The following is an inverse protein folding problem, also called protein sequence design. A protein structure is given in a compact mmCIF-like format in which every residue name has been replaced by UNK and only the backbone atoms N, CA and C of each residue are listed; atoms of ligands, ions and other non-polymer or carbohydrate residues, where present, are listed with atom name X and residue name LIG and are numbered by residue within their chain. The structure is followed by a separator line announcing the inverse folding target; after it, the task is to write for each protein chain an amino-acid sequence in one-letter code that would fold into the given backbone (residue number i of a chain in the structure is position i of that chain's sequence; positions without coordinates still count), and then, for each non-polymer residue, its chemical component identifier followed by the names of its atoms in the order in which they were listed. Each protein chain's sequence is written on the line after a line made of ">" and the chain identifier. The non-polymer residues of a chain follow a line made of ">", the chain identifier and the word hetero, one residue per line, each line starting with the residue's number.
data_IF_274370288986
#
_entry.id   IF_274370288986
#
_cell.length_a   1.000
_cell.length_b   1.000
_cell.length_c   1.000
_cell.angle_alpha   90.00
_cell.angle_beta   90.00
_cell.angle_gamma   90.00
#
_symmetry.space_group_name_H-M   'P 1'
#
loop_
_entity.id
_entity.type
_entity.pdbx_description
1 polymer ?
#
# COMPACT_ATOMS: atom_id res chain seq x y z
N UNK A 1 19.32 -3.90 2.05
CA UNK A 1 18.92 -3.00 3.27
C UNK A 1 19.03 -3.23 4.95
N UNK A 2 18.93 -2.36 6.03
CA UNK A 2 19.48 -2.81 7.50
C UNK A 2 17.61 -3.70 7.40
N UNK A 3 17.64 -4.52 8.14
CA UNK A 3 16.69 -5.87 8.74
C UNK A 3 15.74 -4.33 9.80
N UNK A 4 14.42 -4.84 9.94
CA UNK A 4 13.66 -4.16 10.63
C UNK A 4 13.79 -5.00 11.94
N UNK A 5 14.11 -4.13 13.20
CA UNK A 5 14.62 -4.64 14.60
C UNK A 5 13.16 -4.93 14.70
N UNK A 6 11.78 -4.59 14.86
CA UNK A 6 11.17 -5.77 15.14
C UNK A 6 10.55 -6.84 14.98
N UNK A 7 11.10 -7.70 13.44
CA UNK A 7 11.90 -8.78 12.92
C UNK A 7 12.39 -8.89 12.57
N UNK A 8 13.64 -8.62 12.86
CA UNK A 8 15.15 -9.35 12.55
C UNK A 8 15.47 -10.12 11.93
N UNK A 9 14.32 -11.44 12.08
CA UNK A 9 15.03 -12.84 11.12
C UNK A 9 14.05 -12.33 10.09
N UNK A 10 12.91 -11.67 9.47
CA UNK A 10 12.08 -11.63 8.35
C UNK A 10 13.46 -10.68 7.68
N UNK A 11 13.63 -11.45 6.34
CA UNK A 11 14.50 -11.01 5.19
C UNK A 11 13.93 -9.09 4.67
N UNK A 12 14.46 -8.46 4.53
CA UNK A 12 13.85 -7.27 4.01
C UNK A 12 14.82 -6.83 2.96
N UNK A 13 14.07 -6.26 1.90
CA UNK A 13 14.42 -5.65 1.02
C UNK A 13 13.52 -4.17 0.90
N UNK A 14 14.22 -3.24 0.93
CA UNK A 14 13.60 -1.86 1.57
C UNK A 14 13.03 -1.30 -0.07
N UNK A 15 13.71 -1.95 -1.21
CA UNK A 15 13.43 -0.57 -2.58
C UNK A 15 14.35 0.51 -2.93
N UNK A 16 12.92 1.24 -3.84
CA UNK A 16 13.92 2.47 -3.67
C UNK A 16 13.05 2.94 -4.39
N UNK A 17 13.02 4.48 -3.79
CA UNK A 17 12.08 5.41 -4.90
C UNK A 17 12.59 6.35 -5.64
N UNK A 18 12.50 6.03 -6.81
CA UNK A 18 13.26 7.03 -7.83
C UNK A 18 12.37 8.43 -8.57
N UNK A 19 12.66 9.53 -8.29
CA UNK A 19 11.79 10.70 -9.11
C UNK A 19 13.01 11.32 -10.20
N UNK A 20 11.97 10.81 -11.52
CA UNK A 20 12.40 11.70 -12.60
C UNK A 20 11.42 12.78 -13.07
N UNK A 21 12.40 14.08 -12.95
CA UNK A 21 11.34 15.72 -13.24
C UNK A 21 11.91 15.85 -14.84
N UNK A 22 11.46 16.02 -15.72
CA UNK A 22 11.49 16.74 -16.87
C UNK A 22 11.13 18.04 -16.65
N UNK A 23 12.35 18.78 -17.98
CA UNK A 23 12.17 20.64 -17.93
C UNK A 23 10.70 20.90 -18.45
N UNK A 24 9.90 19.97 -19.64
CA UNK A 24 8.61 19.91 -19.83
C UNK A 24 8.35 18.48 -20.33
N UNK A 25 7.17 18.21 -19.34
CA UNK A 25 6.83 16.49 -19.72
C UNK A 25 6.36 16.42 -21.13
N UNK A 26 5.82 17.47 -21.97
CA UNK A 26 5.58 17.66 -23.35
C UNK A 26 6.22 17.49 -23.74
N UNK A 27 7.52 17.34 -23.77
CA UNK A 27 8.92 17.85 -24.15
C UNK A 27 9.67 16.99 -23.70
N UNK A 28 9.69 16.14 -23.75
CA UNK A 28 11.23 15.00 -22.84
C UNK A 28 12.14 14.90 -23.18
N UNK A 29 12.59 15.71 -24.52
CA UNK A 29 14.33 15.68 -24.86
C UNK A 29 14.96 17.05 -24.25
N UNK A 30 14.19 18.16 -23.36
CA UNK A 30 14.62 19.03 -23.29
C UNK A 30 15.35 18.58 -21.53
N UNK A 31 14.96 17.30 -21.66
CA UNK A 31 16.26 16.65 -20.72
C UNK A 31 15.41 16.88 -19.29
N UNK A 32 16.09 16.16 -18.18
CA UNK A 32 15.28 15.77 -16.78
C UNK A 32 16.69 15.58 -15.82
N UNK A 33 15.54 15.83 -14.53
CA UNK A 33 16.73 15.31 -13.36
C UNK A 33 16.26 14.01 -12.84
N UNK A 34 16.75 13.31 -12.51
CA UNK A 34 16.30 11.94 -11.60
C UNK A 34 17.03 12.01 -10.53
N UNK A 35 16.38 11.73 -9.39
CA UNK A 35 16.75 11.88 -8.01
C UNK A 35 15.86 10.96 -7.56
N UNK A 36 17.17 10.21 -6.82
CA UNK A 36 17.04 8.69 -5.40
C UNK A 36 15.85 9.79 -4.20
N UNK A 37 14.53 9.42 -4.32
CA UNK A 37 13.94 9.93 -2.92
C UNK A 37 14.08 8.77 -1.60
N UNK A 38 13.89 7.88 -1.78
CA UNK A 38 13.79 6.26 -1.09
C UNK A 38 14.64 5.56 -0.94
N UNK A 39 15.71 5.35 -0.68
CA UNK A 39 16.77 4.49 -0.79
C UNK A 39 16.51 2.80 0.12
N UNK A 40 15.46 3.12 1.08
CA UNK A 40 15.39 1.78 1.95
C UNK A 40 16.06 2.01 3.27
N UNK A 41 16.89 3.15 3.37
CA UNK A 41 17.14 3.27 4.83
C UNK A 41 16.33 4.24 6.05
N UNK A 42 14.94 4.45 5.47
CA UNK A 42 14.07 5.20 6.32
C UNK A 42 13.63 4.11 7.05
N UNK A 43 13.28 5.25 8.61
CA UNK A 43 12.91 4.45 10.17
C UNK A 43 11.66 3.76 9.50
N UNK A 44 10.77 3.75 8.80
CA UNK A 44 9.38 2.90 8.04
C UNK A 44 9.98 1.24 8.21
N UNK A 45 11.10 0.92 7.64
CA UNK A 45 11.01 -0.06 7.73
C UNK A 45 10.70 -0.98 6.07
N UNK A 46 10.50 -0.11 5.19
CA UNK A 46 9.74 -0.65 3.64
C UNK A 46 10.17 -1.54 3.24
N UNK A 47 9.38 -2.77 2.80
CA UNK A 47 9.80 -4.09 2.39
C UNK A 47 8.69 -4.33 0.93
N UNK A 48 9.57 -4.89 0.25
CA UNK A 48 9.27 -4.60 -1.58
C UNK A 48 8.22 -3.62 -1.68
N UNK A 49 8.51 -2.51 -1.78
CA UNK A 49 7.34 -1.99 -2.31
C UNK A 49 7.52 -2.05 -3.84
N UNK A 50 6.20 -2.24 -4.16
CA UNK A 50 5.27 -2.53 -5.90
C UNK A 50 4.61 -1.31 -6.35
N UNK A 51 3.70 -0.71 -6.16
CA UNK A 51 2.68 -0.02 -6.95
C UNK A 51 2.57 1.00 -6.06
N UNK A 52 2.43 2.21 -6.81
CA UNK A 52 2.16 3.77 -6.69
C UNK A 52 1.70 4.44 -7.30
N UNK A 53 0.82 5.56 -6.33
CA UNK A 53 0.31 6.33 -7.10
C UNK A 53 0.77 7.79 -6.49
N UNK A 54 0.37 8.97 -6.96
CA UNK A 54 0.52 10.09 -6.42
C UNK A 54 -0.66 10.85 -6.42
N UNK A 55 -1.23 11.22 -5.01
CA UNK A 55 -2.58 12.14 -4.83
C UNK A 55 -2.19 13.99 -5.71
N UNK A 56 -3.48 14.36 -5.46
CA UNK A 56 -3.60 15.71 -6.10
C UNK A 56 -2.63 16.63 -4.85
N UNK A 57 -2.74 16.25 -3.49
CA UNK A 57 -1.91 17.12 -2.32
C UNK A 57 -0.06 16.93 -2.53
N UNK A 58 0.10 15.92 -3.73
CA UNK A 58 1.97 15.40 -3.86
C UNK A 58 2.36 15.06 -2.80
N UNK A 59 1.45 13.85 -2.26
CA UNK A 59 2.06 12.45 -1.76
C UNK A 59 1.86 11.20 -2.36
N UNK A 60 3.12 10.21 -2.41
CA UNK A 60 3.27 9.45 -3.11
C UNK A 60 2.85 7.98 -2.27
N UNK A 61 2.35 7.34 -2.34
CA UNK A 61 1.33 6.44 -2.12
C UNK A 61 1.87 4.81 -2.48
N UNK A 62 2.09 4.53 -1.49
CA UNK A 62 3.36 3.16 -2.18
C UNK A 62 2.61 1.89 -1.77
N UNK A 63 2.61 0.90 -2.18
CA UNK A 63 1.89 -0.58 -1.55
C UNK A 63 3.29 -1.74 -1.63
N UNK A 64 2.94 -2.17 -0.49
CA UNK A 64 3.86 -3.01 -0.06
C UNK A 64 3.26 -4.84 -0.78
N UNK A 65 4.16 -5.34 -1.81
CA UNK A 65 4.39 -6.38 -1.88
C UNK A 65 4.96 -7.51 -1.02
N UNK A 66 5.21 -8.36 -0.10
CA UNK A 66 5.74 -9.12 1.19
C UNK A 66 6.14 -10.37 0.09
N UNK A 67 5.42 -10.93 -0.84
CA UNK A 67 5.42 -12.26 -1.52
C UNK A 67 6.18 -13.40 -0.78
N UNK A 68 5.04 -14.00 0.17
CA UNK A 68 5.36 -14.55 1.11
C UNK A 68 6.49 -14.61 2.41
N UNK A 69 6.73 -13.19 2.63
CA UNK A 69 8.06 -12.73 3.19
C UNK A 69 6.90 -12.53 4.57
N UNK A 70 6.68 -13.19 5.68
CA UNK A 70 6.62 -12.83 6.89
C UNK A 70 6.64 -11.56 8.04
N UNK A 71 6.37 -10.44 6.43
CA UNK A 71 6.43 -8.91 6.83
C UNK A 71 4.94 -8.51 6.58
N UNK A 72 4.04 -8.01 7.32
CA UNK A 72 2.81 -7.30 7.12
C UNK A 72 2.47 -6.45 6.49
N UNK A 73 1.80 -6.76 5.10
CA UNK A 73 1.95 -5.74 4.03
C UNK A 73 1.29 -3.97 4.43
N UNK A 74 1.44 -2.82 3.88
CA UNK A 74 1.65 -1.81 4.26
C UNK A 74 1.07 -0.64 3.25
N UNK A 75 0.46 0.12 2.90
CA UNK A 75 0.03 1.05 2.09
C UNK A 75 0.95 2.29 3.18
N UNK A 76 2.31 3.07 1.84
CA UNK A 76 2.78 4.16 2.94
C UNK A 76 2.74 5.11 2.25
N UNK A 77 2.54 6.26 3.08
CA UNK A 77 2.77 7.74 2.40
C UNK A 77 3.86 8.19 2.24
N UNK A 78 4.50 9.00 1.05
CA UNK A 78 5.50 9.76 1.07
C UNK A 78 5.25 11.03 0.39
N UNK A 79 5.50 12.11 1.47
CA UNK A 79 5.18 13.49 1.29
C UNK A 79 6.05 14.09 0.88
N UNK A 80 6.19 14.54 -1.11
CA UNK A 80 6.96 15.04 -1.66
C UNK A 80 8.08 16.35 -1.21
N UNK A 81 7.20 17.38 -0.50
CA UNK A 81 7.62 18.92 -0.32
C UNK A 81 7.95 18.47 0.83
N UNK A 82 8.65 17.57 1.64
CA UNK A 82 9.31 17.54 3.01
C UNK A 82 9.65 16.38 3.32
N UNK A 83 9.60 14.73 2.07
CA UNK A 83 10.36 13.69 2.58
C UNK A 83 9.90 12.89 3.92
N UNK A 84 8.53 13.53 4.54
CA UNK A 84 7.97 12.78 5.44
C UNK A 84 7.10 11.59 5.32
N UNK A 85 7.87 10.38 5.36
CA UNK A 85 7.48 9.07 5.57
C UNK A 85 5.75 8.66 6.36
N UNK A 86 4.93 8.20 6.01
CA UNK A 86 3.93 7.45 7.22
C UNK A 86 3.29 6.40 6.48
N UNK A 87 2.25 5.44 7.65
CA UNK A 87 1.78 4.59 7.52
C UNK A 87 0.64 4.70 7.17
N UNK A 88 -0.28 4.57 6.14
CA UNK A 88 -1.87 4.72 5.55
C UNK A 88 -3.13 3.85 6.03
N UNK A 89 -2.91 2.17 5.88
CA UNK A 89 -3.23 1.25 5.80
C UNK A 89 -2.75 0.26 6.46
N UNK A 90 -3.01 -0.92 6.92
CA UNK A 90 -1.67 -1.88 6.87
C UNK A 90 -2.99 -3.20 7.53
N UNK A 91 -2.59 -4.82 6.67
CA UNK A 91 -3.42 -5.63 7.05
C UNK A 91 -3.38 -6.10 8.37
N UNK A 92 -4.68 -6.24 8.83
CA UNK A 92 -4.48 -7.32 10.55
C UNK A 92 -3.56 -8.30 10.29
N UNK A 93 -2.92 -8.23 11.42
CA UNK A 93 -1.87 -9.12 11.94
C UNK A 93 -2.41 -10.62 12.10
N UNK A 94 -3.75 -10.85 12.60
CA UNK A 94 -4.45 -11.85 12.80
C UNK A 94 -5.03 -12.79 11.91
N UNK A 95 -5.13 -12.12 10.60
CA UNK A 95 -5.34 -13.24 9.06
C UNK A 95 -3.91 -13.00 8.50
N UNK A 96 -3.06 -12.45 9.13
CA UNK A 96 -1.63 -12.09 7.98
C UNK A 96 -0.04 -12.66 8.42
N UNK A 97 -0.33 -13.53 9.93
CA UNK A 97 0.64 -13.68 10.54
C UNK A 97 0.62 -14.96 10.91
N UNK A 98 1.21 -15.85 10.82
CA UNK A 98 1.45 -17.53 10.88
C UNK A 98 0.45 -17.71 12.19
N UNK A 99 1.26 -17.09 13.14
CA UNK A 99 0.49 -17.39 14.76
C UNK A 99 -0.61 -16.54 15.30
N UNK A 100 -1.27 -15.88 14.18
CA UNK A 100 -2.50 -15.56 14.12
C UNK A 100 -3.51 -16.27 14.55
N UNK A 101 -5.08 -16.15 15.38
CA UNK A 101 -5.98 -16.98 15.55
C UNK A 101 -6.68 -17.44 14.03
N UNK A 102 -7.04 -16.41 13.77
CA UNK A 102 -7.31 -16.95 12.28
C UNK A 102 -6.68 -16.70 10.99
N UNK A 103 -5.83 -17.00 10.87
CA UNK A 103 -4.48 -16.45 10.07
C UNK A 103 -5.18 -17.47 8.72
N UNK A 104 -4.83 -16.55 7.63
CA UNK A 104 -5.46 -16.74 6.03
C UNK A 104 -4.53 -16.81 5.40
N UNK A 105 -3.10 -16.26 5.75
CA UNK A 105 -1.78 -16.29 4.14
C UNK A 105 -0.55 -14.97 5.01
N UNK A 106 0.30 -15.58 4.51
CA UNK A 106 1.28 -14.21 4.66
C UNK A 106 1.56 -14.25 3.26
N UNK A 107 0.88 -13.85 2.20
CA UNK A 107 1.02 -14.03 0.83
C UNK A 107 -0.22 -12.75 0.55
N UNK A 108 -0.61 -11.78 1.35
CA UNK A 108 -1.09 -10.35 1.29
C UNK A 108 -0.71 -9.09 0.41
N UNK A 109 -1.62 -8.51 -0.46
CA UNK A 109 -0.83 -7.78 -1.19
C UNK A 109 -1.69 -6.51 -1.11
N UNK A 110 -1.28 -5.15 -1.36
CA UNK A 110 -2.92 -4.56 -2.46
C UNK A 110 -2.38 -3.88 -3.25
N UNK A 111 -2.83 -3.79 -4.11
CA UNK A 111 -2.93 -3.29 -5.88
C UNK A 111 -4.24 -1.89 -5.99
N UNK A 112 -3.34 -1.45 -7.09
CA UNK A 112 -4.50 -0.25 -7.87
C UNK A 112 -5.08 0.65 -7.19
N UNK A 113 -3.99 1.42 -6.27
CA UNK A 113 -4.91 2.40 -5.48
C UNK A 113 -4.64 3.22 -6.50
N UNK A 114 -6.28 4.64 -6.30
CA UNK A 114 -6.78 6.03 -7.42
C UNK A 114 -7.03 6.67 -6.59
N UNK A 115 -6.89 7.91 -6.41
CA UNK A 115 -7.39 8.71 -5.69
C UNK A 115 -8.88 8.71 -5.93
N UNK A 116 -10.03 9.43 -5.01
CA UNK A 116 -11.03 9.34 -5.60
C UNK A 116 -12.43 10.21 -4.83
N UNK A 117 -11.20 11.57 -4.58
CA UNK A 117 -11.81 12.52 -3.44
C UNK A 117 -12.76 13.43 -4.13
N UNK A 118 -13.22 13.46 -5.41
CA UNK A 118 -13.63 14.35 -6.18
C UNK A 118 -15.34 13.85 -6.16
N UNK A 119 -15.37 12.21 -6.08
CA UNK A 119 -16.80 11.19 -6.36
C UNK A 119 -17.02 11.17 -5.28
N UNK A 120 -16.07 11.31 -3.90
CA UNK A 120 -16.55 10.22 -3.03
C UNK A 120 -17.05 11.75 -1.54
N UNK A 121 -16.47 12.90 -2.01
CA UNK A 121 -16.89 14.05 -1.48
C UNK A 121 -18.29 14.53 -1.05
N UNK A 122 -18.59 14.75 -0.07
CA UNK A 122 -19.89 14.84 0.73
C UNK A 122 -20.33 16.38 0.30
N UNK A 123 -19.52 17.14 0.15
CA UNK A 123 -19.91 18.92 0.07
C UNK A 123 -18.58 19.56 -0.31
N UNK A 124 -18.85 20.52 -0.47
CA UNK A 124 -17.19 21.36 -0.77
C UNK A 124 -16.18 21.87 0.70
N UNK A 125 -16.95 21.54 2.23
CA UNK A 125 -15.98 21.99 2.91
C UNK A 125 -15.62 20.09 3.34
N UNK A 126 -16.26 19.10 2.73
CA UNK A 126 -15.30 17.90 3.17
C UNK A 126 -13.71 18.00 2.55
N UNK A 127 -13.18 18.09 2.85
CA UNK A 127 -11.20 18.17 3.06
C UNK A 127 -10.96 17.10 3.48
N UNK A 128 -11.37 15.65 3.58
CA UNK A 128 -11.27 14.38 3.50
C UNK A 128 -10.69 14.47 2.27
N UNK A 129 -9.29 13.05 1.81
CA UNK A 129 -8.80 12.15 0.94
C UNK A 129 -9.21 11.26 0.71
N UNK A 130 -9.60 10.86 -0.43
CA UNK A 130 -10.81 9.52 -0.33
C UNK A 130 -9.92 8.63 -1.74
N UNK A 131 -9.75 7.49 -1.26
CA UNK A 131 -8.94 6.36 -2.05
C UNK A 131 -9.25 4.77 -2.24
N UNK A 132 -9.45 4.53 -3.97
CA UNK A 132 -10.12 3.39 -3.95
C UNK A 132 -9.03 2.07 -4.11
N UNK A 133 -8.42 0.82 -3.44
CA UNK A 133 -7.66 0.45 -3.78
C UNK A 133 -8.03 -1.32 -3.25
N UNK A 134 -7.91 -2.60 -4.10
CA UNK A 134 -8.01 -3.91 -3.63
C UNK A 134 -6.84 -4.15 -2.82
N UNK A 135 -7.34 -5.16 -2.13
CA UNK A 135 -6.33 -6.22 -1.16
C UNK A 135 -6.50 -7.31 -2.43
N UNK A 136 -5.27 -7.63 -2.28
CA UNK A 136 -5.43 -8.93 -2.77
C UNK A 136 -5.01 -10.12 -2.31
N UNK A 137 -5.32 -11.53 -1.97
CA UNK A 137 -5.29 -12.44 -0.79
C UNK A 137 -4.80 -13.76 -1.79
N UNK A 138 -3.37 -13.90 -1.59
CA UNK A 138 -3.35 -15.14 -2.11
C UNK A 138 -3.31 -16.52 -1.49
N UNK A 139 -4.94 -16.75 -1.41
CA UNK A 139 -5.27 -17.80 -0.60
C UNK A 139 -6.20 -18.56 -1.57
N UNK A 140 -7.01 -19.67 -0.84
CA UNK A 140 -8.21 -20.08 -1.38
C UNK A 140 -9.26 -19.19 -1.28
N UNK A 141 -10.22 -19.18 -2.10
CA UNK A 141 -11.50 -17.87 -2.23
C UNK A 141 -11.92 -18.26 -0.97
N UNK A 142 -12.03 -19.86 -0.43
CA UNK A 142 -12.90 -20.18 1.25
C UNK A 142 -12.43 -19.78 2.11
N UNK A 143 -10.80 -19.90 2.13
CA UNK A 143 -10.06 -19.05 2.96
C UNK A 143 -10.25 -17.56 3.33
N UNK A 144 -10.20 -16.69 2.03
CA UNK A 144 -10.03 -15.52 1.96
C UNK A 144 -11.53 -14.90 2.29
N UNK A 145 -12.76 -15.86 2.19
CA UNK A 145 -13.93 -15.46 2.54
C UNK A 145 -14.77 -16.41 3.45
N UNK A 146 -14.15 -15.82 4.54
CA UNK A 146 -14.94 -17.01 6.08
C UNK A 146 -16.07 -16.72 6.12
N UNK A 147 -16.64 -14.86 5.60
CA UNK A 147 -17.77 -14.86 5.77
C UNK A 147 -18.82 -15.27 4.90
N UNK A 148 -18.58 -16.43 3.71
CA UNK A 148 -19.17 -17.28 3.33
C UNK A 148 -19.04 -18.65 3.66
N UNK A 149 -20.49 -19.32 3.03
CA UNK A 149 -20.17 -21.02 3.00
C UNK A 149 -19.37 -21.14 2.28
N UNK A 150 -18.30 -22.20 2.87
CA UNK A 150 -16.90 -22.90 1.99
C UNK A 150 -17.60 -23.78 1.05
N UNK A 151 -18.74 -24.10 0.75
CA UNK A 151 -19.20 -25.04 -0.01
C UNK A 151 -19.93 -23.96 -1.42
N UNK A 152 -20.13 -22.70 -1.15
CA UNK A 152 -20.67 -22.09 -2.11
C UNK A 152 -20.01 -22.10 -3.64
N UNK A 153 -20.96 -22.58 -4.20
CA UNK A 153 -20.45 -22.67 -6.04
C UNK A 153 -20.24 -21.15 -6.20
N UNK A 154 -19.93 -20.31 -5.94
CA UNK A 154 -19.78 -18.95 -6.34
C UNK A 154 -17.85 -18.69 -6.14
N UNK A 155 -17.75 -19.40 -5.39
CA UNK A 155 -16.42 -19.58 -4.88
C UNK A 155 -15.47 -20.29 -5.76
N UNK A 156 -15.63 -21.11 -6.11
CA UNK A 156 -15.18 -21.81 -7.49
C UNK A 156 -14.67 -20.93 -8.91
N UNK A 157 -15.76 -19.94 -9.09
CA UNK A 157 -15.54 -19.14 -10.05
C UNK A 157 -14.03 -17.92 -9.40
N UNK A 158 -14.44 -17.54 -8.33
CA UNK A 158 -13.23 -16.57 -8.02
C UNK A 158 -11.69 -17.28 -8.72
N UNK A 159 -10.78 -16.70 -8.93
CA UNK A 159 -9.38 -16.59 -9.13
C UNK A 159 -8.53 -16.79 -7.90
N UNK A 160 -8.96 -15.86 -6.34
CA UNK A 160 -8.30 -15.61 -5.40
C UNK A 160 -9.28 -15.13 -4.69
N UNK A 161 -8.98 -14.62 -3.21
CA UNK A 161 -9.21 -13.78 -2.38
C UNK A 161 -9.32 -11.97 -2.28
N UNK A 162 -10.11 -11.13 -1.87
CA UNK A 162 -9.34 -10.10 -1.82
C UNK A 162 -10.87 -9.27 -1.93
N UNK A 163 -10.90 -8.05 -1.69
CA UNK A 163 -11.69 -7.09 -1.47
C UNK A 163 -11.32 -5.22 -1.82
N UNK A 164 -12.47 -4.56 -2.17
CA UNK A 164 -11.98 -3.47 -2.62
C UNK A 164 -12.46 -2.63 -1.51
N UNK A 165 -11.61 -1.62 -1.06
CA UNK A 165 -11.79 -0.81 0.05
C UNK A 165 -12.00 0.42 -0.60
N UNK A 166 -12.34 1.03 0.31
CA UNK A 166 -12.32 3.33 0.21
C UNK A 166 -11.46 3.14 1.55
N UNK A 167 -10.41 4.08 1.11
CA UNK A 167 -9.31 4.34 2.61
C UNK A 167 -10.11 6.10 2.42
N UNK A 168 -10.45 6.56 3.71
CA UNK A 168 -10.63 8.42 3.98
C UNK A 168 -9.39 8.54 4.96
N UNK A 169 -8.76 9.10 4.98
CA UNK A 169 -8.02 9.96 5.36
C UNK A 169 -8.52 11.83 5.43
N UNK A 170 -8.92 11.94 7.00
CA UNK A 170 -9.69 13.34 7.34
C UNK A 170 -8.56 14.43 7.56
N UNK A 171 -6.81 13.54 8.08
CA UNK A 171 -6.19 14.61 8.85
C UNK A 171 -4.71 13.55 8.23
N UNK A 172 -4.53 14.53 6.93
CA UNK A 172 -2.96 13.99 6.57
C UNK A 172 -1.48 14.49 7.53
N UNK A 173 -1.84 15.53 9.21
CA UNK A 173 -0.94 15.54 10.08
C UNK A 173 -0.71 14.65 10.69
N UNK A 174 -1.70 13.85 10.83
CA UNK A 174 -1.54 12.75 11.47
C UNK A 174 -0.59 11.25 11.62
N UNK A 175 -0.67 10.97 10.05
CA UNK A 175 0.12 10.66 9.25
C UNK A 175 1.38 10.89 9.10
N UNK A 176 1.94 12.09 8.99
CA UNK A 176 3.41 12.20 9.65
C UNK A 176 3.94 12.98 10.86
N UNK A 177 2.91 12.76 11.88
CA UNK A 177 3.51 12.44 13.13
C UNK A 177 4.87 12.29 13.71
#
# INVERSE_FOLDING_TARGET
>A
TTPNPATPTVSRDGGALWRLRFVDANKPFLGSTLELLLDGSEDIYMSKPDNITVDSLGNVLIQEDPGKNAHLARIVSYRISDGKVGTIARFKADHFTESGTAFITMDEESSGIVEVSNELRTSKTDKASYFMFVAQVHATPAKSRPDMDATDATLAKAVEGGQWYILKITNWTDVYK
#
